data_IF_342266605007
#
_entry.id   IF_342266605007
#
_cell.length_a   1.000
_cell.length_b   1.000
_cell.length_c   1.000
_cell.angle_alpha   90.00
_cell.angle_beta   90.00
_cell.angle_gamma   90.00
#
_symmetry.space_group_name_H-M   'P 1'
#
loop_
_entity.id
_entity.type
_entity.pdbx_description
1 polymer ?
#
# COMPACT_ATOMS: atom_id res chain seq x y z
N UNK A 1 29.10 -63.56 -16.88
CA UNK A 1 27.92 -62.48 -17.60
C UNK A 1 27.55 -61.36 -16.60
N UNK A 2 28.10 -60.26 -16.23
CA UNK A 2 28.03 -59.31 -15.08
C UNK A 2 27.14 -58.20 -15.97
N UNK A 3 26.00 -58.15 -15.51
CA UNK A 3 25.05 -56.85 -15.61
C UNK A 3 25.26 -55.90 -15.19
N UNK A 4 25.55 -54.67 -15.84
CA UNK A 4 25.78 -53.55 -14.91
C UNK A 4 24.60 -52.68 -15.39
N UNK A 5 23.57 -52.32 -14.34
CA UNK A 5 22.51 -51.56 -14.10
C UNK A 5 22.98 -50.26 -14.35
N UNK A 6 23.02 -49.01 -15.26
CA UNK A 6 22.94 -48.21 -14.91
C UNK A 6 22.07 -47.13 -14.44
N UNK A 7 21.84 -46.84 -13.20
CA UNK A 7 20.44 -45.96 -12.76
C UNK A 7 20.60 -44.12 -13.40
N UNK A 8 19.76 -43.76 -14.29
CA UNK A 8 19.50 -42.29 -14.46
C UNK A 8 19.20 -41.55 -13.55
N UNK A 9 19.65 -40.57 -13.15
CA UNK A 9 19.01 -39.75 -12.41
C UNK A 9 18.48 -38.39 -13.38
N UNK A 10 17.63 -38.53 -13.12
CA UNK A 10 17.00 -37.30 -13.77
C UNK A 10 16.99 -35.82 -12.95
N UNK A 11 17.57 -35.19 -12.96
CA UNK A 11 17.45 -33.63 -12.09
C UNK A 11 16.67 -33.39 -13.12
N UNK A 12 15.39 -32.91 -12.07
CA UNK A 12 14.41 -32.15 -12.81
C UNK A 12 14.91 -30.51 -12.57
N UNK A 13 15.25 -29.48 -12.97
CA UNK A 13 15.70 -28.28 -12.75
C UNK A 13 14.01 -27.87 -12.82
N UNK A 14 13.84 -27.22 -11.69
CA UNK A 14 12.33 -26.31 -11.34
C UNK A 14 12.75 -24.97 -12.07
N UNK A 15 11.99 -24.69 -12.60
CA UNK A 15 11.38 -23.19 -13.20
C UNK A 15 11.68 -22.14 -12.34
N UNK A 16 12.39 -21.88 -11.93
CA UNK A 16 12.18 -20.58 -10.72
C UNK A 16 11.36 -19.54 -11.81
N UNK A 17 9.96 -19.37 -11.57
CA UNK A 17 9.13 -18.48 -12.37
C UNK A 17 9.43 -17.12 -11.33
N UNK A 18 10.12 -16.30 -12.45
CA UNK A 18 9.91 -14.24 -12.11
C UNK A 18 8.42 -14.29 -11.22
N UNK A 19 8.71 -13.73 -9.88
CA UNK A 19 7.33 -12.95 -9.07
C UNK A 19 6.93 -12.13 -10.21
N UNK A 20 6.06 -11.78 -10.51
CA UNK A 20 5.48 -10.36 -10.91
C UNK A 20 5.24 -9.60 -9.77
N UNK A 21 5.82 -8.38 -9.71
CA UNK A 21 5.34 -7.58 -8.38
C UNK A 21 4.36 -6.57 -8.87
N UNK A 22 3.62 -6.16 -7.83
CA UNK A 22 2.66 -5.17 -8.20
C UNK A 22 3.29 -3.79 -8.39
N UNK A 23 2.16 -3.35 -9.77
CA UNK A 23 2.72 -2.11 -10.17
C UNK A 23 2.63 -1.14 -9.38
N UNK A 24 3.75 0.16 -9.33
CA UNK A 24 3.66 1.32 -8.57
C UNK A 24 3.48 2.45 -9.76
N UNK A 25 2.30 3.28 -9.76
CA UNK A 25 1.51 4.23 -10.30
C UNK A 25 2.36 5.52 -10.13
N UNK A 26 2.32 6.75 -11.12
CA UNK A 26 2.35 8.04 -10.14
C UNK A 26 3.10 8.49 -9.54
N UNK A 27 3.43 10.13 -9.30
CA UNK A 27 4.18 10.71 -8.44
C UNK A 27 3.77 10.02 -7.13
N UNK A 28 4.59 10.42 -5.89
CA UNK A 28 4.11 9.86 -4.49
C UNK A 28 3.82 11.50 -4.04
N UNK A 29 3.24 11.02 -2.74
CA UNK A 29 2.66 12.54 -1.79
C UNK A 29 3.43 11.64 -0.52
N UNK A 30 4.19 12.81 0.55
CA UNK A 30 4.20 12.22 1.48
C UNK A 30 3.71 12.60 2.45
N UNK A 31 3.06 11.90 3.43
CA UNK A 31 2.27 12.49 4.63
C UNK A 31 3.62 12.84 5.41
N UNK A 32 4.35 14.17 5.67
CA UNK A 32 4.89 14.36 6.77
C UNK A 32 4.51 14.36 8.26
N UNK A 33 5.74 13.56 8.86
CA UNK A 33 5.36 13.32 10.56
C UNK A 33 6.50 13.95 11.17
N UNK A 34 6.22 15.03 11.74
CA UNK A 34 7.50 15.91 12.82
C UNK A 34 6.79 15.62 14.49
N UNK A 35 8.08 15.69 15.20
CA UNK A 35 7.49 15.85 16.77
C UNK A 35 8.24 17.02 17.05
N UNK A 36 8.15 17.96 17.58
CA UNK A 36 8.80 19.19 18.69
C UNK A 36 9.15 18.94 20.08
N UNK A 37 9.37 17.79 20.39
CA UNK A 37 9.08 17.25 21.59
C UNK A 37 7.88 16.87 22.75
N UNK A 38 7.00 17.56 22.10
CA UNK A 38 5.41 17.35 23.01
C UNK A 38 4.29 17.40 21.96
N UNK A 39 4.21 17.69 20.96
CA UNK A 39 3.55 17.77 19.83
C UNK A 39 3.85 17.10 18.35
N UNK A 40 2.82 16.32 18.14
CA UNK A 40 2.76 15.62 17.05
C UNK A 40 2.87 16.49 15.47
N UNK A 41 3.08 16.88 14.71
CA UNK A 41 2.37 17.19 13.39
C UNK A 41 2.43 15.99 12.39
N UNK A 42 1.23 16.66 11.54
CA UNK A 42 1.22 16.41 10.00
C UNK A 42 1.04 16.92 9.45
N UNK A 43 1.35 16.96 7.98
CA UNK A 43 1.28 17.17 6.84
C UNK A 43 1.74 16.63 5.62
N UNK A 44 0.64 16.82 4.65
CA UNK A 44 0.48 16.65 3.12
C UNK A 44 1.53 17.27 2.19
N UNK A 45 2.29 16.47 1.27
CA UNK A 45 3.31 17.41 0.92
C UNK A 45 2.84 17.98 -0.63
N UNK A 46 1.33 18.98 -0.24
CA UNK A 46 0.55 19.57 -2.04
C UNK A 46 1.90 20.22 -2.24
N UNK A 47 2.72 20.87 -2.15
CA UNK A 47 3.68 21.82 -3.07
C UNK A 47 4.57 21.05 -4.07
N UNK A 48 4.91 20.19 -3.39
CA UNK A 48 6.03 19.80 -4.17
C UNK A 48 5.64 18.18 -5.46
N UNK A 49 4.37 17.98 -4.94
CA UNK A 49 3.88 16.76 -5.74
C UNK A 49 2.67 17.15 -6.33
N UNK A 50 2.72 17.55 -8.05
CA UNK A 50 1.34 18.11 -8.58
C UNK A 50 0.18 17.18 -8.75
N UNK A 51 0.41 15.84 -8.21
CA UNK A 51 -0.85 14.75 -8.79
C UNK A 51 -1.83 15.13 -7.70
N UNK A 52 -3.00 15.31 -8.51
CA UNK A 52 -4.24 15.14 -8.13
C UNK A 52 -4.55 14.89 -7.01
N UNK A 53 -4.92 15.25 -5.73
CA UNK A 53 -5.80 14.92 -5.26
C UNK A 53 -7.55 14.41 -5.25
N UNK A 54 -8.30 13.56 -5.29
CA UNK A 54 -7.99 12.24 -4.64
C UNK A 54 -7.20 11.66 -5.37
N UNK A 55 -5.94 10.68 -5.20
CA UNK A 55 -5.12 9.68 -5.97
C UNK A 55 -5.82 8.36 -6.64
N UNK A 56 -5.25 8.10 -7.79
CA UNK A 56 -5.94 7.65 -8.35
C UNK A 56 -5.44 5.98 -7.75
N UNK A 57 -6.39 5.35 -8.05
CA UNK A 57 -6.17 3.15 -7.59
C UNK A 57 -6.44 3.14 -8.73
N UNK A 58 -5.97 1.60 -9.42
CA UNK A 58 -5.97 0.97 -10.73
C UNK A 58 -5.85 0.23 -10.51
N UNK A 59 -6.65 -1.16 -10.88
CA UNK A 59 -6.55 -2.61 -11.04
C UNK A 59 -5.76 -2.78 -12.87
N UNK A 60 -4.56 -3.71 -12.74
CA UNK A 60 -3.68 -3.78 -13.82
C UNK A 60 -3.92 -5.26 -14.38
N UNK A 61 -5.29 -6.04 -13.86
CA UNK A 61 -5.41 -7.64 -14.12
C UNK A 61 -4.33 -8.50 -13.77
N UNK A 62 -3.17 -8.16 -13.05
CA UNK A 62 -1.85 -9.25 -12.87
C UNK A 62 -2.51 -9.79 -11.51
N UNK A 63 -2.16 -11.04 -11.62
CA UNK A 63 -2.10 -12.14 -10.55
C UNK A 63 -0.40 -11.88 -9.90
N UNK A 64 -0.24 -12.21 -9.15
CA UNK A 64 0.81 -12.36 -8.35
C UNK A 64 1.20 -13.40 -7.58
N UNK A 65 2.61 -13.97 -7.21
CA UNK A 65 2.40 -14.41 -6.22
C UNK A 65 2.73 -14.06 -4.55
N UNK A 66 2.80 -14.99 -3.55
CA UNK A 66 2.57 -14.54 -2.42
C UNK A 66 3.99 -13.90 -1.87
N UNK A 67 3.67 -13.00 -1.32
CA UNK A 67 2.64 -12.85 -0.52
C UNK A 67 1.45 -11.23 -0.94
N UNK A 68 2.15 -11.00 -2.06
CA UNK A 68 1.31 -9.70 -2.99
C UNK A 68 -0.12 -10.23 -3.36
N UNK A 69 -0.14 -11.76 -3.48
CA UNK A 69 -1.29 -12.09 -4.19
C UNK A 69 -2.80 -11.37 -3.12
N UNK A 70 -2.57 -10.85 -2.11
CA UNK A 70 -3.77 -9.91 -1.60
C UNK A 70 -4.37 -8.98 -2.25
N UNK A 71 -3.86 -8.59 -3.26
CA UNK A 71 -3.77 -7.62 -3.99
C UNK A 71 -4.47 -7.70 -5.43
N UNK A 72 -4.62 -9.16 -5.45
CA UNK A 72 -5.03 -9.76 -6.55
C UNK A 72 -6.33 -9.30 -7.06
N UNK A 73 -7.14 -8.44 -8.06
CA UNK A 73 -8.12 -8.25 -8.60
C UNK A 73 -8.67 -7.19 -8.03
N UNK A 74 -7.93 -6.28 -7.04
CA UNK A 74 -8.30 -4.64 -6.45
C UNK A 74 -7.90 -3.81 -7.41
N UNK A 75 -8.44 -2.77 -6.90
CA UNK A 75 -7.70 -1.10 -7.33
C UNK A 75 -6.83 -0.45 -6.30
N UNK A 76 -5.75 -0.90 -6.48
CA UNK A 76 -4.56 -0.19 -5.64
C UNK A 76 -3.87 0.91 -5.79
N UNK A 77 -3.29 1.54 -4.64
CA UNK A 77 -2.44 2.66 -4.78
C UNK A 77 -1.32 2.03 -3.66
N UNK A 78 0.03 2.66 -3.89
CA UNK A 78 0.87 2.87 -2.90
C UNK A 78 1.44 4.51 -3.01
N UNK A 79 0.19 5.28 -3.07
CA UNK A 79 0.99 6.67 -3.71
C UNK A 79 1.36 7.50 -2.45
N UNK A 80 0.68 7.05 -1.40
CA UNK A 80 0.66 7.68 -0.29
C UNK A 80 1.76 7.36 0.51
N UNK A 81 2.85 7.62 1.06
CA UNK A 81 3.52 7.49 2.25
C UNK A 81 4.12 8.28 3.77
N UNK A 82 4.19 7.46 4.61
CA UNK A 82 4.85 8.20 5.91
C UNK A 82 5.89 8.70 5.74
N UNK A 83 6.28 9.83 6.31
CA UNK A 83 7.67 9.99 6.28
C UNK A 83 8.27 10.80 7.24
N UNK A 84 9.54 10.79 7.78
CA UNK A 84 9.63 11.63 8.95
C UNK A 84 10.72 12.67 8.24
N UNK A 85 9.90 13.69 8.60
CA UNK A 85 10.36 15.04 8.54
C UNK A 85 11.46 16.32 9.28
N UNK A 86 12.69 15.45 9.43
CA UNK A 86 13.82 15.63 10.34
C UNK A 86 13.87 14.99 10.94
N UNK A 87 14.42 15.31 12.39
CA UNK A 87 14.87 14.30 13.65
C UNK A 87 14.23 14.44 14.34
N UNK A 88 13.39 13.10 14.79
CA UNK A 88 12.72 12.83 15.92
C UNK A 88 13.27 11.96 17.03
N UNK A 89 13.04 12.81 17.91
CA UNK A 89 14.10 12.39 19.07
C UNK A 89 12.91 11.53 20.16
N UNK A 90 12.45 10.52 20.60
CA UNK A 90 11.40 10.10 21.69
C UNK A 90 12.07 9.96 22.61
N UNK A 91 10.97 10.34 23.86
CA UNK A 91 10.77 9.84 24.95
C UNK A 91 11.39 8.33 24.79
N UNK A 92 12.34 7.81 26.21
CA UNK A 92 12.31 6.40 26.01
C UNK A 92 11.17 5.69 26.63
N UNK A 93 10.82 4.71 25.86
CA UNK A 93 9.24 3.32 25.81
C UNK A 93 8.38 3.88 25.31
N UNK A 94 8.52 4.55 24.39
CA UNK A 94 7.69 5.18 23.00
C UNK A 94 8.26 5.42 22.20
N UNK A 95 6.83 5.58 21.40
CA UNK A 95 7.18 5.01 19.88
C UNK A 95 5.91 6.15 18.89
N UNK A 96 5.58 6.36 18.18
CA UNK A 96 4.99 6.83 17.23
C UNK A 96 4.22 5.88 17.15
N UNK A 97 2.57 6.23 16.60
CA UNK A 97 1.64 5.14 16.18
C UNK A 97 0.81 6.44 15.40
N UNK A 98 0.57 5.51 14.38
CA UNK A 98 -0.61 5.54 13.41
C UNK A 98 -1.73 5.02 13.53
N UNK A 99 -3.34 5.48 14.16
CA UNK A 99 -4.32 4.81 13.63
C UNK A 99 -5.07 5.49 12.75
N UNK A 100 -5.93 4.48 12.03
CA UNK A 100 -6.73 4.76 11.47
C UNK A 100 -7.98 4.30 12.02
N UNK A 101 -8.55 6.10 12.50
CA UNK A 101 -9.99 6.14 13.03
C UNK A 101 -11.15 6.11 12.54
N UNK A 102 -11.16 6.23 10.84
CA UNK A 102 -11.94 6.23 9.96
C UNK A 102 -11.71 5.36 8.74
N UNK A 103 -12.42 4.90 7.62
CA UNK A 103 -12.52 4.85 6.19
C UNK A 103 -13.58 4.29 5.46
N UNK A 104 -13.91 4.22 4.17
CA UNK A 104 -14.34 4.22 3.53
C UNK A 104 -14.75 2.53 3.85
N UNK A 105 -16.25 1.85 3.54
CA UNK A 105 -15.89 0.37 3.57
C UNK A 105 -15.03 -0.11 2.81
N UNK A 106 -14.73 -1.61 2.74
CA UNK A 106 -14.30 -2.19 2.09
C UNK A 106 -12.58 -1.76 1.73
N UNK A 107 -12.31 -0.63 1.73
CA UNK A 107 -10.95 -0.36 2.06
C UNK A 107 -9.56 -1.08 2.70
N UNK A 108 -9.10 -1.91 2.05
CA UNK A 108 -8.03 -2.75 3.25
C UNK A 108 -6.26 -2.20 2.71
N UNK A 109 -5.66 -2.22 3.63
CA UNK A 109 -4.71 -1.26 3.89
C UNK A 109 -3.29 -2.20 4.28
N UNK A 110 -2.34 -3.01 3.35
CA UNK A 110 -1.25 -3.93 3.77
C UNK A 110 0.07 -2.68 4.16
N UNK A 111 0.88 -3.45 4.67
CA UNK A 111 1.99 -3.51 4.97
C UNK A 111 3.11 -3.40 3.64
N UNK A 112 3.63 -2.08 3.77
CA UNK A 112 4.71 -2.04 2.34
C UNK A 112 5.80 -1.00 2.53
N UNK A 113 6.59 -0.36 2.19
CA UNK A 113 7.53 -0.12 2.38
C UNK A 113 8.37 1.23 1.14
N UNK A 114 9.88 1.22 0.64
CA UNK A 114 10.03 2.18 0.27
C UNK A 114 9.75 1.28 -1.03
N UNK A 115 9.08 2.37 -2.39
CA UNK A 115 8.64 1.83 -3.78
C UNK A 115 9.36 1.23 -4.20
N UNK A 116 10.86 1.16 -4.22
CA UNK A 116 11.90 0.51 -5.15
C UNK A 116 12.08 -0.98 -4.49
N UNK A 117 11.83 -0.99 -3.54
CA UNK A 117 12.44 -1.87 -2.24
C UNK A 117 11.09 -3.68 -2.18
N UNK A 118 9.94 -3.30 -3.35
CA UNK A 118 8.92 -4.42 -3.39
C UNK A 118 9.43 -5.09 -3.11
N UNK A 119 10.42 -6.14 -3.08
CA UNK A 119 10.77 -7.76 -2.84
C UNK A 119 11.07 -8.16 -0.97
N UNK A 120 10.82 -6.74 -0.46
CA UNK A 120 11.57 -6.75 1.04
C UNK A 120 9.89 -6.07 1.65
N UNK A 121 8.84 -6.20 1.21
CA UNK A 121 7.34 -5.54 1.32
C UNK A 121 7.22 -6.87 2.37
N UNK A 122 6.41 -7.05 2.95
CA UNK A 122 5.61 -7.78 3.83
C UNK A 122 4.13 -8.17 3.42
N UNK A 123 3.29 -7.15 2.75
CA UNK A 123 1.89 -7.10 2.56
C UNK A 123 1.21 -7.43 3.67
N UNK A 124 1.37 -7.52 5.00
CA UNK A 124 0.74 -8.23 5.96
C UNK A 124 0.03 -6.76 6.14
N UNK A 125 -1.41 -7.40 6.79
CA UNK A 125 -2.70 -6.51 6.92
C UNK A 125 -2.14 -5.36 7.98
N UNK A 126 -2.58 -4.64 7.95
CA UNK A 126 -2.46 -3.31 8.72
C UNK A 126 -3.74 -2.28 9.09
N UNK A 127 -3.94 -1.44 10.09
CA UNK A 127 -5.27 -0.53 9.98
C UNK A 127 -6.45 -1.35 9.91
N UNK A 128 -6.60 -2.73 10.79
CA UNK A 128 -8.13 -3.16 10.78
C UNK A 128 -8.21 -4.42 9.75
N UNK A 129 -7.68 -4.05 8.67
CA UNK A 129 -7.45 -4.76 7.73
C UNK A 129 -7.28 -6.36 8.05
N UNK A 130 -8.21 -7.03 7.69
CA UNK A 130 -7.92 -8.65 8.01
C UNK A 130 -8.05 -9.51 9.46
N UNK A 131 -9.14 -7.80 10.21
CA UNK A 131 -8.61 -8.08 11.93
C UNK A 131 -7.29 -7.45 12.52
N UNK A 132 -6.82 -7.17 11.73
CA UNK A 132 -5.54 -6.52 12.64
C UNK A 132 -5.50 -5.40 13.40
N UNK A 133 -4.88 -4.24 14.22
CA UNK A 133 -5.03 -3.86 15.16
C UNK A 133 -5.75 -2.39 13.87
N UNK A 134 -6.18 -1.37 14.57
CA UNK A 134 -6.49 -0.03 13.87
C UNK A 134 -5.31 0.41 13.92
N UNK A 135 -4.25 0.91 14.99
CA UNK A 135 -3.33 1.28 15.35
C UNK A 135 -1.91 0.44 14.67
N UNK A 136 -0.87 0.87 14.11
CA UNK A 136 0.07 0.43 13.56
C UNK A 136 1.36 1.11 14.06
N UNK A 137 2.15 0.69 15.05
CA UNK A 137 3.41 1.00 15.35
C UNK A 137 4.48 1.24 13.72
N UNK A 138 4.69 2.64 13.88
CA UNK A 138 6.07 3.23 12.74
C UNK A 138 7.73 3.24 13.30
N UNK A 139 8.33 2.62 12.19
CA UNK A 139 9.43 2.19 12.79
C UNK A 139 10.26 3.17 11.95
N UNK A 140 9.86 4.57 11.89
CA UNK A 140 10.58 6.14 11.35
C UNK A 140 11.39 6.19 10.36
N UNK A 141 10.80 4.81 9.15
CA UNK A 141 11.24 4.77 7.98
C UNK A 141 10.11 5.10 7.19
N UNK A 142 10.63 5.05 5.64
CA UNK A 142 9.60 5.91 4.27
C UNK A 142 9.03 4.58 4.24
N UNK A 143 7.70 4.84 4.75
CA UNK A 143 6.63 3.55 4.76
C UNK A 143 5.63 4.12 3.58
N UNK A 144 5.77 3.36 2.22
CA UNK A 144 4.17 3.56 1.31
C UNK A 144 3.36 2.11 1.43
N UNK A 145 2.03 1.90 2.51
CA UNK A 145 1.71 1.34 2.27
C UNK A 145 0.38 0.96 0.70
N UNK A 146 0.24 -0.12 1.04
CA UNK A 146 -0.62 -0.79 -0.28
C UNK A 146 -1.76 -0.63 0.28
N UNK A 147 -2.78 0.31 -0.52
CA UNK A 147 -4.15 0.60 -0.29
C UNK A 147 -4.75 -0.38 -1.03
N UNK A 148 -5.94 -0.78 -0.75
CA UNK A 148 -6.88 -1.93 -1.98
C UNK A 148 -8.06 -1.81 -1.94
N UNK A 149 -9.10 -1.14 -3.39
CA UNK A 149 -10.57 -1.08 -3.12
C UNK A 149 -11.01 -2.02 -3.67
N UNK A 150 -12.12 -2.65 -3.51
CA UNK A 150 -12.81 -3.64 -4.13
C UNK A 150 -13.67 -3.32 -5.40
N UNK A 151 -13.93 -2.14 -5.64
CA UNK A 151 -14.54 -1.27 -6.53
C UNK A 151 -14.20 -0.16 -6.90
N UNK A 152 -14.92 0.25 -7.83
CA UNK A 152 -14.65 1.81 -8.59
C UNK A 152 -15.52 2.67 -7.91
N UNK A 153 -14.68 4.01 -7.66
CA UNK A 153 -15.18 5.12 -6.82
C UNK A 153 -14.54 6.09 -6.20
N UNK A 154 -14.39 7.06 -5.06
CA UNK A 154 -14.04 7.44 -3.93
C UNK A 154 -14.12 6.58 -2.78
N UNK A 155 -12.72 7.15 -2.55
CA UNK A 155 -11.95 6.41 -1.39
C UNK A 155 -11.41 7.28 -0.21
N UNK A 156 -11.62 7.17 1.32
CA UNK A 156 -11.31 8.15 2.00
C UNK A 156 -10.37 7.41 3.15
N UNK A 157 -9.81 7.58 4.10
CA UNK A 157 -9.41 7.03 5.51
C UNK A 157 -9.17 8.11 6.26
N UNK A 158 -9.06 8.31 7.59
CA UNK A 158 -8.52 9.52 8.16
C UNK A 158 -7.73 8.56 9.68
N UNK A 159 -6.71 9.14 9.70
CA UNK A 159 -5.38 8.57 10.44
C UNK A 159 -5.29 9.73 11.76
N UNK A 160 -5.32 9.39 13.29
CA UNK A 160 -4.43 10.03 14.49
C UNK A 160 -2.90 9.75 13.89
N UNK A 161 -2.14 10.37 14.41
CA UNK A 161 -0.84 10.37 14.84
C UNK A 161 -0.31 10.84 16.22
N UNK A 162 0.26 10.22 16.95
CA UNK A 162 0.52 10.06 18.47
C UNK A 162 1.50 9.43 18.76
N UNK A 163 2.32 10.04 19.86
CA UNK A 163 3.01 9.53 20.56
C UNK A 163 2.26 8.30 21.67
N UNK A 164 2.40 7.19 21.69
CA UNK A 164 2.23 5.87 22.30
C UNK A 164 3.58 5.54 23.40
N UNK A 165 2.64 4.58 24.42
CA UNK A 165 4.24 3.70 24.41
C UNK A 165 4.50 2.43 23.94
N UNK A 166 5.64 2.19 24.13
CA UNK A 166 6.07 1.38 22.51
C UNK A 166 5.65 -0.22 22.65
N UNK A 167 4.95 -0.21 23.49
CA UNK A 167 4.68 -1.79 23.46
C UNK A 167 3.11 -2.11 23.80
N UNK A 168 2.59 -1.40 24.07
CA UNK A 168 1.03 -1.10 24.08
C UNK A 168 0.42 -0.30 23.57
N UNK A 169 1.08 0.75 22.73
CA UNK A 169 0.65 1.26 21.70
C UNK A 169 -0.79 2.50 22.71
N UNK A 170 -0.55 2.52 24.05
CA UNK A 170 -1.41 3.05 24.76
C UNK A 170 -1.58 4.91 24.46
N UNK A 171 -1.86 5.69 24.28
CA UNK A 171 -1.31 6.85 23.73
C UNK A 171 -0.64 7.48 25.38
N UNK A 172 0.17 8.28 24.90
CA UNK A 172 0.92 9.41 26.51
C UNK A 172 0.55 9.90 27.03
N UNK A 173 0.25 10.42 27.85
CA UNK A 173 -0.43 11.78 28.31
C UNK A 173 0.17 12.73 28.31
N UNK A 174 0.19 13.95 28.27
CA UNK A 174 0.60 15.67 28.02
C UNK A 174 1.63 15.26 26.59
N UNK A 175 1.22 14.26 25.44
CA UNK A 175 1.87 14.78 24.25
C UNK A 175 0.35 15.00 23.62
N UNK A 176 0.95 15.67 22.88
CA UNK A 176 -0.14 16.39 21.44
C UNK A 176 -0.14 15.40 20.23
N UNK A 177 -1.31 15.10 19.81
CA UNK A 177 -1.56 14.22 18.51
C UNK A 177 -1.82 15.22 17.42
N UNK A 178 -1.96 14.77 16.43
CA UNK A 178 -2.56 15.56 14.81
C UNK A 178 -3.24 14.41 14.07
N UNK A 179 -3.97 15.09 12.79
CA UNK A 179 -4.84 14.00 12.25
C UNK A 179 -4.46 14.09 10.47
N UNK A 180 -4.51 13.02 10.43
CA UNK A 180 -4.43 13.32 8.42
C UNK A 180 -5.93 12.37 7.07
N UNK A 181 -6.38 13.42 6.56
CA UNK A 181 -7.31 12.26 5.48
C UNK A 181 -6.30 12.04 4.24
N UNK A 182 -6.82 11.15 4.02
CA UNK A 182 -6.16 10.61 2.77
C UNK A 182 -6.97 10.26 1.65
N UNK A 183 -7.27 10.64 0.61
CA UNK A 183 -8.69 10.54 -0.27
C UNK A 183 -7.90 9.85 -1.42
N UNK A 184 -8.49 9.16 -2.62
CA UNK A 184 -8.41 8.06 -3.39
C UNK A 184 -9.41 7.62 -4.44
N UNK A 185 -9.47 7.46 -5.52
CA UNK A 185 -10.17 7.49 -6.34
C UNK A 185 -10.04 6.06 -7.60
N UNK A 186 -10.28 5.09 -7.16
CA UNK A 186 -10.48 3.61 -8.18
C UNK A 186 -11.26 4.19 -9.12
N UNK A 187 -9.81 3.88 -10.37
CA UNK A 187 -10.78 4.40 -11.75
C UNK A 187 -10.28 3.13 -12.58
N UNK A 188 -10.75 2.80 -13.52
CA UNK A 188 -10.47 2.17 -15.05
C UNK A 188 -9.20 2.18 -15.32
N UNK A 189 -8.43 0.96 -15.39
CA UNK A 189 -7.11 1.00 -15.86
C UNK A 189 -6.95 1.44 -17.56
N UNK A 190 -5.97 2.65 -17.79
CA UNK A 190 -6.27 2.73 -19.20
C UNK A 190 -6.47 1.80 -20.46
N UNK A 191 -5.47 1.06 -20.46
CA UNK A 191 -6.12 -0.29 -21.69
C UNK A 191 -7.46 -0.84 -21.36
N UNK A 192 -8.55 -0.45 -20.37
CA UNK A 192 -9.46 -1.14 -20.57
C UNK A 192 -10.71 -0.42 -21.02
N UNK A 193 -10.32 0.98 -21.14
CA UNK A 193 -11.38 1.79 -22.08
C UNK A 193 -11.21 1.58 -23.58
N UNK A 194 -9.76 1.57 -24.09
CA UNK A 194 -9.98 1.04 -25.42
C UNK A 194 -10.56 0.04 -26.11
N UNK A 195 -10.52 -1.17 -25.31
CA UNK A 195 -11.12 -2.42 -25.76
C UNK A 195 -12.96 -2.32 -26.31
N UNK A 196 -13.37 -1.51 -24.92
CA UNK A 196 -14.66 -0.65 -25.02
C UNK A 196 -15.10 -0.42 -26.08
N UNK A 197 -13.88 0.80 -26.77
CA UNK A 197 -14.54 1.30 -27.72
C UNK A 197 -14.51 0.74 -29.10
N UNK A 198 -13.21 -0.19 -29.10
CA UNK A 198 -13.09 -0.73 -30.40
C UNK A 198 -14.25 -1.51 -30.08
N UNK A 199 -14.47 -2.14 -29.56
CA UNK A 199 -15.39 -3.14 -29.56
C UNK A 199 -17.08 -2.90 -30.23
N UNK A 200 -17.39 -1.50 -30.03
CA UNK A 200 -18.21 -0.65 -30.47
C UNK A 200 -18.47 -0.58 -32.14
N UNK A 201 -16.83 -0.12 -32.45
CA UNK A 201 -16.98 0.43 -33.83
C UNK A 201 -16.83 -0.77 -34.36
N UNK A 202 -16.53 -2.41 -34.04
CA UNK A 202 -16.57 -3.46 -34.79
C UNK A 202 -18.22 -4.28 -34.77
N UNK A 203 -19.15 -3.61 -33.88
CA UNK A 203 -20.01 -4.06 -33.90
C UNK A 203 -20.99 -3.04 -34.78
N UNK A 204 -20.76 -1.84 -34.37
CA UNK A 204 -21.18 -0.70 -35.35
C UNK A 204 -21.60 -1.39 -37.04
N UNK A 205 -19.78 -1.92 -37.72
CA UNK A 205 -19.50 -2.12 -39.02
C UNK A 205 -20.17 -3.72 -39.51
N UNK A 206 -20.84 -4.38 -39.01
CA UNK A 206 -21.73 -5.74 -39.17
C UNK A 206 -22.89 -5.31 -39.20
N UNK A 207 -23.12 -4.10 -38.95
CA UNK A 207 -24.81 -4.16 -39.64
C UNK A 207 -25.31 -3.08 -40.90
N UNK A 208 -24.22 -3.45 -41.78
CA UNK A 208 -24.64 -2.51 -43.19
C UNK A 208 -24.43 -3.55 -44.31
#
# INVERSE_FOLDING_TARGET
>A
MKIVSAAAVVVVAGSAGAQVWPNVDGAMKHVHITFDGTNVGVEIDFMINPEPTPLPMMNHGLSHTAPADVLDGKYVSSQYGFLADGFINLPQGSAIWIEMTSATAGLDIYEGGMRNMRPMHTYAPIFGTGGSSSAWKWNGMMHHPWVAAPSLGAFDATFNVYLGDETTGAPLSGFGMDSVTLDWNAIPAPGSAVVLVMGGIACARRRR
#
